data_IF_566384303316
#
_entry.id   IF_566384303316
#
_cell.length_a   1.000
_cell.length_b   1.000
_cell.length_c   1.000
_cell.angle_alpha   90.00
_cell.angle_beta   90.00
_cell.angle_gamma   90.00
#
_symmetry.space_group_name_H-M   'P 1'
#
loop_
_entity.id
_entity.type
_entity.pdbx_description
1 polymer ?
#
# COMPACT_ATOMS: atom_id res chain seq x y z
N UNK A 1 -34.51 4.83 50.52
CA UNK A 1 -32.97 3.46 50.67
C UNK A 1 -33.43 3.18 49.31
N UNK A 2 -32.63 3.48 48.32
CA UNK A 2 -31.93 2.60 47.13
C UNK A 2 -31.04 1.72 46.72
N UNK A 3 -31.60 0.82 46.34
CA UNK A 3 -30.13 0.25 46.63
C UNK A 3 -28.99 0.46 45.19
N UNK A 4 -27.98 0.73 45.47
CA UNK A 4 -26.98 0.81 44.23
C UNK A 4 -26.46 -0.36 43.91
N UNK A 5 -26.98 -0.15 42.69
CA UNK A 5 -27.01 -1.12 41.26
C UNK A 5 -25.26 -0.79 40.70
N UNK A 6 -24.33 -1.35 41.34
CA UNK A 6 -23.53 -1.97 40.51
C UNK A 6 -23.14 -1.46 39.00
N UNK A 7 -21.87 -0.74 39.30
CA UNK A 7 -21.15 -0.27 37.87
C UNK A 7 -20.17 -1.32 37.89
N UNK A 8 -19.85 -2.17 37.22
CA UNK A 8 -19.62 -3.50 37.03
C UNK A 8 -18.71 -3.85 35.30
N UNK A 9 -19.28 -2.73 34.77
CA UNK A 9 -18.79 -2.54 33.25
C UNK A 9 -17.73 -1.65 32.82
N UNK A 10 -17.11 -1.11 33.48
CA UNK A 10 -15.59 -0.73 33.49
C UNK A 10 -14.85 -1.71 32.83
N UNK A 11 -13.97 -2.06 31.48
CA UNK A 11 -13.26 -2.94 30.68
C UNK A 11 -12.06 -3.09 31.75
N UNK A 12 -11.74 -3.74 32.10
CA UNK A 12 -10.54 -4.24 32.86
C UNK A 12 -9.26 -3.35 32.32
N UNK A 13 -8.84 -2.74 33.10
CA UNK A 13 -7.85 -1.91 32.47
C UNK A 13 -6.06 -2.71 32.23
N UNK A 14 -6.71 -4.11 32.70
CA UNK A 14 -5.30 -5.30 33.00
C UNK A 14 -5.61 -6.13 31.44
N UNK A 15 -6.91 -5.86 30.99
CA UNK A 15 -7.09 -6.65 29.71
C UNK A 15 -5.97 -6.33 28.26
N UNK A 16 -4.40 -5.62 29.04
CA UNK A 16 -3.78 -5.32 27.23
C UNK A 16 -3.93 -6.71 26.63
N UNK A 17 -3.61 -6.81 25.47
CA UNK A 17 -3.29 -7.97 24.72
C UNK A 17 -1.85 -8.63 25.21
N UNK A 18 -1.76 -9.66 25.30
CA UNK A 18 -0.44 -10.32 25.43
C UNK A 18 0.73 -10.26 24.69
N UNK A 19 1.73 -9.54 25.31
CA UNK A 19 2.59 -8.95 24.20
C UNK A 19 3.08 -9.69 23.45
N UNK A 20 3.46 -11.58 23.80
CA UNK A 20 3.82 -12.40 23.00
C UNK A 20 2.82 -13.19 21.56
N UNK A 21 1.43 -13.58 22.35
CA UNK A 21 0.48 -12.49 20.93
C UNK A 21 0.47 -11.81 20.50
N UNK A 22 0.77 -10.67 20.74
CA UNK A 22 0.65 -9.02 19.47
C UNK A 22 1.98 -9.58 18.90
N UNK A 23 3.02 -9.89 19.19
CA UNK A 23 4.11 -10.37 18.64
C UNK A 23 4.10 -11.18 17.60
N UNK A 24 3.64 -12.64 17.65
CA UNK A 24 3.21 -13.76 17.02
C UNK A 24 2.27 -13.18 15.50
N UNK A 25 1.42 -12.02 15.97
CA UNK A 25 0.29 -11.74 14.81
C UNK A 25 1.11 -10.48 13.89
N UNK A 26 2.01 -9.96 14.13
CA UNK A 26 2.88 -9.31 13.40
C UNK A 26 4.00 -9.92 12.17
N UNK A 27 4.72 -10.58 13.28
CA UNK A 27 5.54 -11.50 12.88
C UNK A 27 4.43 -12.39 11.48
N UNK A 28 3.47 -13.25 11.77
CA UNK A 28 2.73 -14.55 10.90
C UNK A 28 2.19 -13.54 9.64
N UNK A 29 1.66 -12.01 9.73
CA UNK A 29 1.31 -10.85 8.84
C UNK A 29 2.62 -10.96 7.96
N UNK A 30 4.14 -10.61 8.91
CA UNK A 30 5.31 -10.44 7.45
C UNK A 30 5.56 -11.08 7.21
N UNK A 31 5.32 -12.93 7.45
CA UNK A 31 5.84 -13.90 6.64
C UNK A 31 4.80 -13.87 5.73
N UNK A 32 3.66 -13.79 5.67
CA UNK A 32 2.53 -14.11 4.59
C UNK A 32 3.36 -12.80 3.08
N UNK A 33 3.08 -11.61 3.72
CA UNK A 33 3.35 -10.85 2.87
C UNK A 33 4.61 -11.35 2.18
N UNK A 34 6.00 -11.52 3.19
CA UNK A 34 6.99 -11.85 2.30
C UNK A 34 6.71 -13.45 1.68
N UNK A 35 5.82 -14.06 2.00
CA UNK A 35 5.75 -15.32 0.91
C UNK A 35 4.92 -15.15 -0.31
N UNK A 36 3.82 -14.25 -0.36
CA UNK A 36 3.39 -13.17 -1.40
C UNK A 36 4.56 -12.66 -2.64
N UNK A 37 5.21 -11.79 -1.88
CA UNK A 37 5.92 -10.86 -2.60
C UNK A 37 7.60 -11.67 -3.09
N UNK A 38 8.02 -12.46 -2.18
CA UNK A 38 9.12 -13.01 -2.93
C UNK A 38 9.45 -14.05 -4.55
N UNK A 39 8.40 -14.90 -4.49
CA UNK A 39 7.65 -15.79 -5.86
C UNK A 39 7.27 -14.87 -6.66
N UNK A 40 6.60 -14.08 -6.54
CA UNK A 40 5.82 -12.89 -7.67
C UNK A 40 6.73 -11.97 -7.94
N UNK A 41 7.81 -11.68 -7.37
CA UNK A 41 8.46 -10.74 -7.34
C UNK A 41 9.20 -11.38 -8.59
N UNK A 42 10.19 -12.21 -8.07
CA UNK A 42 11.28 -13.10 -8.71
C UNK A 42 10.54 -13.22 -9.79
N UNK A 43 9.34 -13.95 -10.31
CA UNK A 43 8.41 -14.14 -11.10
C UNK A 43 8.58 -12.95 -12.51
N UNK A 44 8.09 -11.89 -11.71
CA UNK A 44 8.00 -10.62 -12.37
C UNK A 44 9.11 -10.15 -12.98
N UNK A 45 10.39 -10.21 -12.16
CA UNK A 45 11.85 -10.02 -12.21
C UNK A 45 11.75 -10.99 -13.52
N UNK A 46 12.03 -12.26 -13.95
CA UNK A 46 12.01 -12.79 -15.51
C UNK A 46 10.96 -12.49 -16.29
N UNK A 47 9.90 -12.01 -16.13
CA UNK A 47 9.32 -11.85 -17.32
C UNK A 47 9.82 -10.53 -17.68
N UNK A 48 10.34 -9.47 -16.97
CA UNK A 48 10.49 -8.88 -17.42
C UNK A 48 12.07 -8.39 -18.03
N UNK A 49 12.53 -9.02 -17.68
CA UNK A 49 14.48 -9.50 -18.27
C UNK A 49 13.57 -9.93 -19.99
N UNK A 50 12.65 -11.57 -19.84
CA UNK A 50 12.20 -12.05 -20.85
C UNK A 50 12.13 -10.53 -22.09
N UNK A 51 10.96 -9.74 -21.49
CA UNK A 51 10.25 -8.72 -22.35
C UNK A 51 11.56 -7.90 -23.29
N UNK A 52 12.07 -7.40 -21.86
CA UNK A 52 13.70 -6.68 -22.29
C UNK A 52 14.26 -7.42 -23.75
N UNK A 53 14.55 -8.02 -23.62
CA UNK A 53 15.33 -9.14 -24.36
C UNK A 53 14.77 -9.34 -25.34
N UNK A 54 13.80 -8.68 -26.07
CA UNK A 54 13.36 -8.52 -27.13
C UNK A 54 11.85 -9.56 -27.43
N UNK A 55 11.34 -9.96 -26.43
CA UNK A 55 10.54 -11.21 -26.73
C UNK A 55 8.87 -10.48 -27.09
N UNK A 56 8.76 -9.12 -26.54
CA UNK A 56 7.74 -8.22 -27.02
C UNK A 56 6.96 -7.96 -25.64
N UNK A 57 6.04 -6.88 -26.02
CA UNK A 57 5.47 -6.42 -25.09
C UNK A 57 4.09 -6.98 -23.74
N UNK A 58 3.95 -8.13 -24.72
CA UNK A 58 3.33 -9.13 -24.05
C UNK A 58 3.67 -9.82 -22.28
N UNK A 59 5.23 -9.89 -22.30
CA UNK A 59 5.96 -10.71 -21.20
C UNK A 59 6.06 -9.36 -20.18
N UNK A 60 6.27 -8.08 -21.16
CA UNK A 60 6.15 -6.89 -20.11
C UNK A 60 4.94 -6.74 -19.44
N UNK A 61 3.93 -7.17 -20.20
CA UNK A 61 2.39 -7.19 -19.61
C UNK A 61 2.28 -7.89 -18.54
N UNK A 62 2.97 -9.70 -19.02
CA UNK A 62 3.13 -10.28 -17.82
C UNK A 62 3.60 -10.04 -17.06
N UNK A 63 5.07 -9.62 -16.79
CA UNK A 63 5.63 -9.02 -15.60
C UNK A 63 5.00 -7.95 -14.67
N UNK A 64 4.14 -6.59 -15.32
CA UNK A 64 3.52 -5.83 -14.82
C UNK A 64 2.36 -6.78 -13.37
N UNK A 65 1.55 -7.61 -14.46
CA UNK A 65 0.31 -8.45 -13.92
C UNK A 65 1.00 -9.55 -12.80
N UNK A 66 2.42 -10.18 -12.68
CA UNK A 66 2.76 -10.38 -11.93
C UNK A 66 2.98 -9.63 -10.38
N UNK A 67 3.25 -8.33 -10.85
CA UNK A 67 3.32 -7.52 -10.03
C UNK A 67 2.02 -6.58 -9.05
N UNK A 68 0.73 -6.72 -10.06
CA UNK A 68 -0.10 -7.09 -9.61
C UNK A 68 -0.96 -8.03 -8.84
N UNK A 69 -0.59 -8.97 -9.11
CA UNK A 69 -1.26 -10.22 -8.08
C UNK A 69 -0.67 -10.16 -7.20
N UNK A 70 0.67 -9.80 -7.02
CA UNK A 70 1.55 -9.66 -5.38
C UNK A 70 0.85 -8.44 -4.42
N UNK A 71 0.34 -7.42 -5.19
CA UNK A 71 -0.05 -6.32 -4.51
C UNK A 71 -1.45 -6.64 -4.12
N UNK A 72 -2.78 -7.41 -5.12
CA UNK A 72 -3.41 -7.52 -4.89
C UNK A 72 -3.45 -8.97 -3.58
N UNK A 73 -2.88 -9.91 -3.78
CA UNK A 73 -2.77 -10.61 -2.80
C UNK A 73 -2.39 -9.95 -1.04
N UNK A 74 -1.27 -9.08 -1.57
CA UNK A 74 -1.14 -8.38 0.23
C UNK A 74 -2.36 -7.69 0.40
N UNK A 75 -3.18 -6.86 -0.64
CA UNK A 75 -4.56 -6.38 0.17
C UNK A 75 -5.53 -7.33 0.42
N UNK A 76 -5.63 -8.99 0.08
CA UNK A 76 -6.15 -9.99 0.75
C UNK A 76 -5.70 -10.09 1.83
N UNK A 77 -4.29 -10.48 2.46
CA UNK A 77 -3.24 -10.63 3.91
C UNK A 77 -3.99 -9.88 4.75
N UNK A 78 -4.59 -8.45 4.63
CA UNK A 78 -4.41 -7.30 5.18
C UNK A 78 -5.47 -7.42 5.48
N UNK A 79 -6.65 -7.63 4.60
CA UNK A 79 -7.84 -7.78 4.75
C UNK A 79 -8.25 -8.89 5.94
N UNK A 80 -8.23 -9.89 5.66
CA UNK A 80 -7.95 -11.48 6.05
C UNK A 80 -7.40 -10.99 7.65
N UNK A 81 -6.67 -10.58 7.93
CA UNK A 81 -5.83 -10.22 9.06
C UNK A 81 -6.35 -8.81 10.12
N UNK A 82 -7.31 -8.38 9.72
CA UNK A 82 -8.01 -7.14 9.47
C UNK A 82 -6.99 -5.88 9.91
N UNK A 83 -5.85 -5.95 9.02
CA UNK A 83 -4.74 -5.10 9.24
C UNK A 83 -4.53 -4.12 8.39
N UNK A 84 -4.05 -3.19 8.22
CA UNK A 84 -3.72 -2.54 6.85
C UNK A 84 -2.12 -2.17 6.76
N UNK A 85 -1.93 -1.16 5.59
CA UNK A 85 -0.53 -0.87 4.82
C UNK A 85 0.15 0.32 6.34
N UNK A 86 1.55 -0.65 6.76
CA UNK A 86 2.26 0.51 7.43
C UNK A 86 3.16 1.42 7.24
N UNK A 87 3.44 2.33 7.94
CA UNK A 87 4.30 3.40 6.78
C UNK A 87 5.56 2.99 6.29
N UNK A 88 6.34 2.03 6.52
CA UNK A 88 7.24 1.89 6.12
C UNK A 88 7.10 0.99 4.20
N UNK A 89 6.01 0.10 4.62
CA UNK A 89 5.24 -0.66 3.65
C UNK A 89 5.09 0.15 2.80
N UNK A 90 3.88 1.07 2.89
CA UNK A 90 3.66 2.28 1.75
C UNK A 90 5.39 3.24 1.39
N UNK A 91 5.83 3.63 2.36
CA UNK A 91 7.58 3.85 1.68
C UNK A 91 8.28 3.38 0.53
N UNK A 92 8.14 2.20 1.16
CA UNK A 92 8.82 1.13 0.41
C UNK A 92 8.05 0.85 -1.46
N UNK A 93 6.98 1.24 -1.15
CA UNK A 93 6.07 1.24 -2.35
C UNK A 93 6.36 2.48 -3.19
N UNK A 94 6.13 3.43 -2.20
CA UNK A 94 5.68 4.53 -3.43
C UNK A 94 7.65 5.47 -3.62
N UNK A 95 8.16 4.58 -2.77
CA UNK A 95 9.80 4.53 -3.25
C UNK A 95 10.11 3.77 -4.58
N UNK A 96 10.11 2.60 -4.64
CA UNK A 96 9.93 1.65 -5.43
C UNK A 96 9.55 2.17 -7.14
N UNK A 97 8.06 2.42 -6.45
CA UNK A 97 7.25 3.18 -7.84
C UNK A 97 7.65 4.80 -8.03
N UNK A 98 8.25 5.27 -7.44
CA UNK A 98 9.12 6.67 -8.08
C UNK A 98 10.71 6.53 -8.42
N UNK A 99 11.12 5.37 -7.78
CA UNK A 99 12.67 4.78 -8.78
C UNK A 99 11.96 4.12 -9.92
N UNK A 100 11.08 3.78 -10.47
CA UNK A 100 10.36 2.95 -11.76
C UNK A 100 10.11 3.98 -12.56
N UNK A 101 9.45 5.21 -12.36
CA UNK A 101 8.94 6.49 -13.19
C UNK A 101 10.71 7.09 -13.51
N UNK A 102 10.98 7.29 -12.50
CA UNK A 102 12.85 8.11 -12.72
C UNK A 102 13.26 7.01 -13.57
N UNK A 103 13.56 5.77 -13.25
CA UNK A 103 14.35 4.76 -14.25
C UNK A 103 13.78 4.88 -15.77
N UNK A 104 12.95 4.44 -16.09
CA UNK A 104 11.58 4.68 -17.41
C UNK A 104 11.92 6.37 -17.89
N UNK A 105 11.81 7.62 -17.65
CA UNK A 105 12.58 8.65 -17.65
C UNK A 105 13.68 8.70 -18.11
N UNK A 106 14.47 8.18 -17.52
CA UNK A 106 16.80 8.35 -17.83
C UNK A 106 16.72 7.00 -18.88
N UNK A 107 15.92 6.07 -18.90
CA UNK A 107 15.96 5.19 -20.50
C UNK A 107 15.62 5.67 -21.24
N UNK A 108 14.71 6.52 -21.41
CA UNK A 108 13.81 7.13 -22.50
C UNK A 108 14.72 8.43 -23.10
N UNK A 109 15.36 8.68 -21.82
CA UNK A 109 16.33 10.03 -22.47
C UNK A 109 17.73 9.62 -23.07
N UNK A 110 18.46 8.92 -21.86
CA UNK A 110 19.60 8.21 -22.23
C UNK A 110 20.23 7.16 -23.42
N UNK A 111 18.65 6.30 -23.35
CA UNK A 111 19.50 4.87 -24.42
C UNK A 111 18.52 5.35 -25.86
N UNK A 112 19.27 5.18 -26.86
CA UNK A 112 18.75 5.08 -27.99
C UNK A 112 17.42 4.10 -28.73
N UNK A 113 16.18 4.38 -29.14
CA UNK A 113 15.60 3.43 -30.04
C UNK A 113 14.71 2.70 -28.12
N UNK A 114 14.94 3.08 -27.17
CA UNK A 114 14.54 2.90 -25.90
C UNK A 114 12.61 3.54 -26.18
N UNK A 115 12.29 4.56 -26.24
CA UNK A 115 11.09 5.34 -26.12
C UNK A 115 10.29 4.40 -27.05
N UNK A 116 10.96 4.40 -28.18
CA UNK A 116 9.99 3.56 -29.64
C UNK A 116 9.49 2.16 -29.02
N UNK A 117 10.41 1.48 -28.60
CA UNK A 117 9.98 -0.03 -28.27
C UNK A 117 9.36 -0.21 -26.82
N UNK A 118 9.61 0.62 -25.88
CA UNK A 118 9.30 0.05 -24.04
C UNK A 118 8.20 1.15 -23.91
N UNK A 119 8.26 2.27 -24.31
CA UNK A 119 7.68 3.71 -23.21
C UNK A 119 6.27 2.74 -23.13
N UNK A 120 5.65 2.65 -24.15
CA UNK A 120 4.33 2.64 -23.94
C UNK A 120 3.60 1.11 -22.98
N UNK A 121 4.73 0.07 -23.43
CA UNK A 121 4.34 -1.23 -22.64
C UNK A 121 4.20 -0.98 -20.91
N UNK A 122 5.81 -0.33 -21.01
CA UNK A 122 6.11 0.33 -19.44
C UNK A 122 5.33 1.58 -18.53
N UNK A 123 5.16 2.13 -19.11
CA UNK A 123 4.29 3.48 -19.11
C UNK A 123 2.59 2.83 -18.88
N UNK A 124 2.25 2.42 -19.24
CA UNK A 124 1.14 1.73 -19.11
C UNK A 124 0.74 0.95 -18.00
N UNK A 125 1.65 -0.40 -17.73
CA UNK A 125 2.20 -0.79 -16.39
C UNK A 125 2.16 0.02 -15.30
N UNK A 126 2.93 1.10 -15.53
CA UNK A 126 3.36 2.36 -14.48
C UNK A 126 1.79 2.60 -13.68
N UNK A 127 0.94 3.21 -15.06
CA UNK A 127 -0.07 3.62 -15.00
C UNK A 127 -1.05 2.95 -14.26
N UNK A 128 -1.01 1.04 -14.44
CA UNK A 128 -2.12 0.72 -14.18
C UNK A 128 -2.48 -0.09 -12.31
N UNK A 129 -0.36 0.39 -12.20
CA UNK A 129 -0.21 -0.02 -10.73
C UNK A 129 -0.76 1.06 -9.90
N UNK A 130 -0.73 2.62 -10.37
CA UNK A 130 -0.98 3.68 -9.93
C UNK A 130 -2.96 3.45 -9.62
N UNK A 131 -3.60 3.20 -10.73
CA UNK A 131 -4.62 3.33 -10.89
C UNK A 131 -5.23 1.95 -9.68
N UNK A 132 -4.39 0.81 -9.66
CA UNK A 132 -4.55 -0.47 -8.61
C UNK A 132 -4.66 0.23 -7.00
N UNK A 133 -3.74 0.62 -7.18
CA UNK A 133 -3.46 1.73 -5.43
C UNK A 133 -4.66 2.40 -5.43
N UNK A 134 -5.18 3.07 -5.84
CA UNK A 134 -6.21 4.24 -6.14
C UNK A 134 -7.44 3.83 -6.05
N UNK A 135 -7.66 2.07 -6.43
CA UNK A 135 -9.11 1.81 -6.39
C UNK A 135 -9.42 1.25 -5.23
N UNK A 136 -7.97 0.05 -4.54
CA UNK A 136 -8.14 -0.52 -3.15
C UNK A 136 -7.92 0.85 -2.35
N UNK A 137 -7.34 2.33 -2.37
CA UNK A 137 -8.00 3.12 -1.45
C UNK A 137 -9.41 3.42 -1.45
N UNK A 138 -10.02 3.41 -2.43
CA UNK A 138 -11.24 4.14 -2.46
C UNK A 138 -12.12 3.13 -1.80
N UNK A 139 -12.35 1.79 -2.18
CA UNK A 139 -12.59 0.42 -1.83
C UNK A 139 -12.35 0.46 -0.36
N UNK A 140 -11.57 0.82 0.14
CA UNK A 140 -11.55 0.58 1.68
C UNK A 140 -11.59 1.88 2.21
N UNK A 141 -11.96 3.19 2.23
CA UNK A 141 -12.10 4.20 2.30
C UNK A 141 -13.14 5.30 2.70
N UNK A 142 -13.66 4.74 0.92
CA UNK A 142 -14.24 5.60 0.18
C UNK A 142 -13.60 6.65 -0.66
N UNK A 143 -14.40 7.51 -1.22
CA UNK A 143 -13.77 8.83 -1.94
C UNK A 143 -13.01 9.86 -0.81
N UNK A 144 -13.94 10.39 -0.21
CA UNK A 144 -13.70 11.66 1.15
C UNK A 144 -12.48 10.49 1.96
N UNK A 145 -12.38 9.37 2.47
CA UNK A 145 -11.46 8.98 3.36
C UNK A 145 -10.32 9.24 2.88
N UNK A 146 -10.28 8.19 1.10
CA UNK A 146 -8.78 8.43 0.80
C UNK A 146 -8.00 9.75 0.25
N UNK A 147 -9.18 10.77 -0.02
CA UNK A 147 -8.58 12.14 0.27
C UNK A 147 -8.11 12.92 1.58
N UNK A 148 -8.94 12.45 2.49
CA UNK A 148 -8.18 12.62 3.87
C UNK A 148 -6.58 12.19 3.88
N UNK A 149 -6.64 11.03 3.41
CA UNK A 149 -5.21 10.05 3.67
C UNK A 149 -3.83 11.10 2.95
N UNK A 150 -4.50 11.62 2.02
CA UNK A 150 -3.39 12.64 1.17
C UNK A 150 -3.06 13.95 2.17
N UNK A 151 -4.37 14.28 2.86
CA UNK A 151 -4.19 15.82 2.88
C UNK A 151 -2.89 15.63 4.08
N UNK A 152 -1.60 15.88 3.77
CA UNK A 152 -0.80 15.53 5.10
C UNK A 152 -0.41 17.44 5.68
N UNK A 153 -0.83 18.08 4.64
CA UNK A 153 -0.86 19.73 5.20
C UNK A 153 -1.32 19.72 6.94
N UNK A 154 -2.15 18.81 6.89
CA UNK A 154 -3.22 18.64 8.36
C UNK A 154 -2.20 18.42 9.77
N UNK A 155 -1.99 17.11 9.03
CA UNK A 155 -0.56 16.27 9.68
C UNK A 155 0.57 16.96 10.08
N UNK A 156 0.83 17.54 9.31
CA UNK A 156 2.53 18.16 9.52
C UNK A 156 1.95 19.31 10.11
N UNK A 157 0.99 20.10 10.46
CA UNK A 157 1.30 21.05 11.07
C UNK A 157 1.20 21.07 12.85
N UNK A 158 2.38 21.80 13.21
CA UNK A 158 3.15 21.58 14.67
C UNK A 158 2.43 22.64 15.50
N UNK A 159 1.48 23.22 15.07
CA UNK A 159 0.89 23.51 15.98
C UNK A 159 -0.20 22.89 16.76
N UNK A 160 -0.77 23.31 18.25
CA UNK A 160 -0.82 22.25 18.77
C UNK A 160 -2.57 22.25 18.43
N UNK A 161 -3.22 23.57 18.00
CA UNK A 161 -4.56 23.70 17.89
C UNK A 161 -5.38 22.86 16.40
N UNK A 162 -4.40 22.45 16.08
CA UNK A 162 -4.26 21.41 14.43
C UNK A 162 -4.86 20.22 15.13
N UNK A 163 -4.74 19.71 16.41
CA UNK A 163 -5.43 18.51 17.01
C UNK A 163 -6.89 18.59 17.75
N UNK A 164 -7.24 19.49 17.79
CA UNK A 164 -8.50 20.07 18.41
C UNK A 164 -9.81 19.38 17.78
N UNK A 165 -10.45 18.99 18.71
CA UNK A 165 -11.58 18.31 17.49
C UNK A 165 -12.46 19.75 17.22
N UNK A 166 -12.79 19.79 15.75
CA UNK A 166 -13.50 20.71 15.16
C UNK A 166 -14.55 20.63 16.17
N UNK A 167 -14.93 21.66 16.98
CA UNK A 167 -16.40 22.30 17.40
C UNK A 167 -16.99 23.02 16.22
N UNK A 168 -17.63 21.70 15.58
CA UNK A 168 -18.85 22.31 14.47
C UNK A 168 -19.39 23.12 14.76
N UNK A 169 -18.94 24.69 14.69
CA UNK A 169 -19.63 26.19 14.75
C UNK A 169 -21.27 25.55 14.84
N UNK A 170 -21.70 25.68 16.14
CA UNK A 170 -22.79 25.93 16.14
C UNK A 170 -24.06 27.03 15.15
N UNK A 171 -24.64 26.50 14.06
CA UNK A 171 -25.59 27.11 13.52
C UNK A 171 -25.19 27.76 12.15
#
# INVERSE_FOLDING_TARGET
MQPATERSDLPDPAARPDPARSHLMRLERHALVLAVWLPLGFLALALFHRGFAGFGAAWLAAGFGAVLAAFVLHVIVNAVLGTWFNGREVAVGAGAFALAVLALALFSLLSPGFAGSFFLPVAGGLIVLAAAVVIAMVTAFGPRGAFERFDIIRDNNPRDGSRLPHRGGRR
#
